data_IF_552045322390
#
_entry.id   IF_552045322390
#
_cell.length_a   1.000
_cell.length_b   1.000
_cell.length_c   1.000
_cell.angle_alpha   90.00
_cell.angle_beta   90.00
_cell.angle_gamma   90.00
#
_symmetry.space_group_name_H-M   'P 1'
#
loop_
_entity.id
_entity.type
_entity.pdbx_description
1 polymer ?
#
# COMPACT_ATOMS: atom_id res chain seq x y z
N UNK A 1 11.08 -24.57 -11.35
CA UNK A 1 10.16 -23.82 -10.84
C UNK A 1 10.10 -22.38 -11.51
N UNK A 2 8.97 -21.66 -12.21
CA UNK A 2 9.15 -20.15 -12.45
C UNK A 2 9.73 -19.64 -11.73
N UNK A 3 10.33 -18.63 -12.12
CA UNK A 3 10.63 -17.63 -10.89
C UNK A 3 10.13 -16.44 -10.34
N UNK A 4 9.78 -16.28 -9.35
CA UNK A 4 8.71 -15.61 -8.97
C UNK A 4 9.12 -13.52 -10.05
N UNK A 5 7.73 -13.55 -10.66
CA UNK A 5 7.52 -12.18 -11.07
C UNK A 5 7.72 -11.18 -9.48
N UNK A 6 8.51 -10.45 -9.03
CA UNK A 6 8.89 -9.61 -8.47
C UNK A 6 9.58 -8.19 -9.01
N UNK A 7 8.86 -7.63 -8.28
CA UNK A 7 9.57 -6.36 -8.69
C UNK A 7 9.56 -5.42 -7.13
N UNK A 8 11.08 -5.13 -6.99
CA UNK A 8 11.41 -4.75 -5.39
C UNK A 8 11.15 -3.43 -5.35
N UNK A 9 11.20 -2.55 -6.48
CA UNK A 9 11.10 -0.82 -6.07
C UNK A 9 9.81 -0.72 -6.30
N UNK A 10 8.66 -1.35 -7.34
CA UNK A 10 7.69 -1.28 -6.98
C UNK A 10 6.51 -1.28 -6.13
N UNK A 11 7.59 -2.84 -5.16
CA UNK A 11 7.32 -3.04 -3.91
C UNK A 11 7.41 -1.48 -2.74
N UNK A 12 8.89 -1.15 -2.89
CA UNK A 12 9.22 -0.63 -1.80
C UNK A 12 8.45 0.57 -1.94
N UNK A 13 7.70 1.37 -3.38
CA UNK A 13 6.72 2.42 -3.39
C UNK A 13 5.64 2.22 -2.79
N UNK A 14 5.03 1.15 -3.09
CA UNK A 14 3.67 0.91 -2.74
C UNK A 14 3.50 0.79 -1.06
N UNK A 15 4.47 0.06 -0.58
CA UNK A 15 4.99 0.03 0.63
C UNK A 15 4.73 1.70 1.88
N UNK A 16 6.06 2.10 1.06
CA UNK A 16 6.07 3.52 1.42
C UNK A 16 4.69 4.45 1.38
N UNK A 17 4.34 4.36 0.28
CA UNK A 17 2.99 4.94 0.73
C UNK A 17 2.00 4.31 1.58
N UNK A 18 1.90 3.10 1.65
CA UNK A 18 1.04 3.13 2.69
C UNK A 18 1.17 3.39 4.02
N UNK A 19 2.57 3.17 4.34
CA UNK A 19 3.22 3.96 5.30
C UNK A 19 3.19 5.75 5.66
N UNK A 20 3.05 6.18 4.32
CA UNK A 20 2.80 7.82 4.41
C UNK A 20 1.54 7.82 4.70
N UNK A 21 0.37 7.35 4.40
CA UNK A 21 -0.83 7.62 4.73
C UNK A 21 -1.43 7.66 6.05
N UNK A 22 -0.60 6.50 6.62
CA UNK A 22 -0.87 6.07 8.30
C UNK A 22 -0.30 7.59 8.95
N UNK A 23 1.04 8.07 8.24
CA UNK A 23 1.98 8.63 9.44
C UNK A 23 1.05 10.09 9.23
N UNK A 24 0.61 10.30 8.07
CA UNK A 24 0.13 11.75 7.88
C UNK A 24 -1.10 12.20 8.78
N UNK A 25 -1.77 10.77 8.79
CA UNK A 25 -3.37 10.89 9.26
C UNK A 25 -3.14 10.63 11.00
N UNK A 26 -1.91 10.20 11.37
CA UNK A 26 -1.44 9.76 12.92
C UNK A 26 -2.41 8.38 13.53
N UNK A 27 -2.38 7.75 12.51
CA UNK A 27 -3.19 6.23 12.79
C UNK A 27 -2.12 5.22 12.48
N UNK A 28 -2.17 4.61 14.15
CA UNK A 28 -1.68 2.30 14.51
C UNK A 28 -1.69 2.14 13.02
N UNK A 29 -1.47 1.13 13.24
CA UNK A 29 -0.97 -0.33 12.45
C UNK A 29 -2.95 -0.59 12.81
N UNK A 30 -3.04 -1.27 14.22
CA UNK A 30 -4.05 -1.79 14.52
C UNK A 30 -5.52 -0.88 14.40
N UNK A 31 -5.36 0.42 14.57
CA UNK A 31 -6.47 1.28 13.74
C UNK A 31 -6.70 0.88 12.63
N UNK A 32 -6.09 1.36 11.92
CA UNK A 32 -6.42 0.69 9.88
C UNK A 32 -6.76 -0.78 9.52
N UNK A 33 -5.87 -1.35 10.47
CA UNK A 33 -6.54 -3.18 10.46
C UNK A 33 -8.36 -3.21 11.24
N UNK A 34 -8.50 -2.66 12.21
CA UNK A 34 -9.87 -2.89 12.43
C UNK A 34 -10.81 -1.92 12.03
N UNK A 35 -10.30 -0.88 10.98
CA UNK A 35 -11.39 -0.25 10.24
C UNK A 35 -11.56 -0.65 8.84
N UNK A 36 -10.46 -1.48 8.00
CA UNK A 36 -10.67 -1.93 6.40
C UNK A 36 -10.29 -3.55 6.47
N UNK A 37 -10.02 -4.13 7.80
CA UNK A 37 -9.74 -5.74 7.48
C UNK A 37 -8.82 -5.91 6.88
N UNK A 38 -7.93 -5.06 5.96
CA UNK A 38 -6.61 -5.24 5.54
C UNK A 38 -5.48 -6.03 6.70
N UNK A 39 -4.54 -6.62 5.56
CA UNK A 39 -3.66 -7.03 6.72
C UNK A 39 -2.32 -6.20 6.47
N UNK A 40 -2.53 -4.67 6.93
CA UNK A 40 -1.82 -3.53 6.94
C UNK A 40 -0.14 -4.30 7.71
N UNK A 41 -0.13 -4.89 8.92
CA UNK A 41 1.38 -5.53 9.63
C UNK A 41 1.95 -6.31 8.46
N UNK A 42 1.45 -7.25 7.53
CA UNK A 42 2.46 -8.12 6.53
C UNK A 42 2.37 -7.13 5.18
N UNK A 43 1.60 -5.91 4.86
CA UNK A 43 1.66 -4.77 4.00
C UNK A 43 2.84 -4.19 4.41
N UNK A 44 2.87 -3.58 5.33
CA UNK A 44 3.88 -2.64 5.82
C UNK A 44 5.40 -3.16 5.89
N UNK A 45 5.32 -4.38 6.38
CA UNK A 45 6.77 -5.07 6.40
C UNK A 45 7.31 -5.55 5.54
N UNK A 46 6.34 -5.23 4.14
CA UNK A 46 6.44 -6.32 2.78
C UNK A 46 7.09 -7.68 2.78
N UNK A 47 5.97 -8.66 3.66
CA UNK A 47 6.11 -9.51 3.71
C UNK A 47 4.48 -10.00 2.78
N UNK A 48 4.07 -9.17 2.32
CA UNK A 48 3.08 -9.57 1.43
C UNK A 48 2.67 -8.48 1.11
N UNK A 49 2.85 -8.70 -0.75
CA UNK A 49 2.28 -7.47 -1.43
C UNK A 49 1.07 -7.70 -1.42
N UNK A 50 0.06 -6.12 -1.25
CA UNK A 50 -1.23 -5.88 -1.22
C UNK A 50 -1.79 -6.22 -2.64
N UNK A 51 -2.66 -6.29 -2.85
CA UNK A 51 -3.68 -6.56 -4.31
C UNK A 51 -4.22 -5.24 -4.49
N UNK A 52 -4.63 -4.98 -5.90
CA UNK A 52 -5.36 -3.37 -6.68
C UNK A 52 -6.71 -3.43 -5.68
N UNK A 53 -7.69 -4.66 -5.38
CA UNK A 53 -8.50 -4.61 -4.65
C UNK A 53 -8.27 -3.75 -2.92
N UNK A 54 -7.35 -4.63 -2.27
CA UNK A 54 -6.88 -4.27 -0.93
C UNK A 54 -6.12 -2.56 -1.25
N UNK A 55 -5.94 -1.77 -1.93
CA UNK A 55 -5.58 -0.67 -2.34
C UNK A 55 -6.79 -0.13 -2.47
N UNK A 56 -8.20 -0.52 -3.43
CA UNK A 56 -8.95 0.41 -2.98
C UNK A 56 -9.86 0.50 -2.27
N UNK A 57 -9.67 -0.51 -1.38
CA UNK A 57 -10.49 -0.14 0.35
C UNK A 57 -9.53 0.03 0.83
N UNK A 58 -8.11 0.37 1.17
CA UNK A 58 -7.39 1.72 1.55
C UNK A 58 -7.81 2.83 1.25
N UNK A 59 -7.90 3.23 -0.65
CA UNK A 59 -7.78 4.18 -0.56
C UNK A 59 -9.25 4.86 -0.18
N UNK A 60 -10.47 4.13 -0.06
CA UNK A 60 -12.00 4.14 0.33
C UNK A 60 -11.92 4.61 1.96
N UNK A 61 -10.78 4.36 2.55
CA UNK A 61 -10.93 4.57 3.82
C UNK A 61 -10.61 5.94 4.62
N UNK A 62 -9.47 5.97 3.66
CA UNK A 62 -8.88 7.80 3.44
C UNK A 62 -9.28 8.03 2.93
N UNK A 63 -10.34 8.26 2.09
CA UNK A 63 -11.20 9.19 1.40
C UNK A 63 -10.46 9.68 0.16
N UNK A 64 -9.57 8.97 -0.87
CA UNK A 64 -9.03 9.36 -1.59
C UNK A 64 -8.93 8.23 -2.83
N UNK A 65 -8.97 8.56 -4.11
CA UNK A 65 -8.40 7.96 -5.07
C UNK A 65 -7.51 7.51 -5.31
N UNK A 66 -7.49 6.00 -6.18
CA UNK A 66 -5.95 5.20 -6.31
C UNK A 66 -5.03 5.85 -7.67
N UNK A 67 -5.26 7.13 -8.14
CA UNK A 67 -4.76 8.46 -8.56
C UNK A 67 -4.23 8.70 -7.42
N UNK A 68 -4.41 9.36 -6.50
CA UNK A 68 -4.08 10.17 -5.33
C UNK A 68 -3.11 9.14 -4.37
N UNK A 69 -3.37 7.92 -4.77
CA UNK A 69 -2.53 7.13 -3.60
C UNK A 69 -0.80 7.06 -4.31
N UNK A 70 -0.96 6.87 -6.00
CA UNK A 70 0.09 6.39 -6.71
C UNK A 70 0.73 8.05 -6.87
N UNK A 71 -0.16 9.10 -6.49
CA UNK A 71 0.67 10.54 -7.12
C UNK A 71 0.62 10.57 -8.36
N UNK A 72 2.19 11.28 -8.66
CA UNK A 72 2.61 11.55 -9.91
C UNK A 72 3.76 10.51 -9.89
N UNK A 73 3.74 9.63 -9.87
CA UNK A 73 4.50 8.50 -10.04
C UNK A 73 4.84 7.66 -11.75
N UNK A 74 5.72 8.22 -11.74
CA UNK A 74 6.33 7.84 -13.26
C UNK A 74 6.98 6.37 -13.42
N UNK A 75 6.77 5.94 -12.73
CA UNK A 75 7.17 4.48 -12.28
C UNK A 75 6.64 3.18 -13.19
N UNK A 76 7.72 2.53 -14.13
CA UNK A 76 8.96 2.08 -13.91
C UNK A 76 9.18 3.61 -14.64
N UNK A 77 10.84 4.22 -14.42
CA UNK A 77 11.59 4.23 -15.27
C UNK A 77 12.64 3.75 -15.50
N UNK A 78 12.80 3.23 -16.82
CA UNK A 78 13.75 2.99 -17.65
C UNK A 78 15.45 3.49 -17.43
#
# INVERSE_FOLDING_TARGET
>A
MKPKRTDEKLAQYVISRMKQLRRDHNYSQEYVIENTGLDIFHFESGSKFPTLISLTILCRFYGISLREFFGESDYPVE
#
